data_IF_334778567590
#
_entry.id   IF_334778567590
#
_cell.length_a   1.000
_cell.length_b   1.000
_cell.length_c   1.000
_cell.angle_alpha   90.00
_cell.angle_beta   90.00
_cell.angle_gamma   90.00
#
_symmetry.space_group_name_H-M   'P 1'
#
loop_
_entity.id
_entity.type
_entity.pdbx_description
1 polymer ?
#
# COMPACT_ATOMS: atom_id res chain seq x y z
N UNK A 1 -50.97 3.80 -18.79
CA UNK A 1 -49.73 3.93 -18.75
C UNK A 1 -49.16 4.93 -17.94
N UNK A 2 -49.13 4.40 -16.96
CA UNK A 2 -48.17 4.98 -15.38
C UNK A 2 -47.44 4.61 -14.85
N UNK A 3 -46.09 3.61 -15.22
CA UNK A 3 -44.98 3.49 -14.63
C UNK A 3 -43.89 3.23 -14.78
N UNK A 4 -43.15 4.16 -15.99
CA UNK A 4 -42.25 4.71 -16.29
C UNK A 4 -41.70 5.61 -15.62
N UNK A 5 -42.20 6.38 -15.23
CA UNK A 5 -41.66 7.48 -14.64
C UNK A 5 -41.00 6.64 -13.00
N UNK A 6 -41.12 6.02 -12.37
CA UNK A 6 -41.04 5.59 -11.22
C UNK A 6 -39.64 4.59 -11.12
N UNK A 7 -39.44 4.17 -12.73
CA UNK A 7 -38.10 3.28 -12.50
C UNK A 7 -36.64 4.62 -13.18
N UNK A 8 -37.32 5.50 -13.37
CA UNK A 8 -36.43 6.07 -13.78
C UNK A 8 -35.51 7.16 -12.89
N UNK A 9 -36.04 7.48 -11.97
CA UNK A 9 -36.36 8.31 -10.69
C UNK A 9 -34.88 7.27 -9.95
N UNK A 10 -35.47 6.42 -9.67
CA UNK A 10 -34.90 5.02 -8.76
C UNK A 10 -33.45 4.41 -9.35
N UNK A 11 -33.11 5.02 -10.72
CA UNK A 11 -31.95 4.74 -11.83
C UNK A 11 -31.30 5.76 -11.53
N UNK A 12 -31.55 7.43 -11.17
CA UNK A 12 -30.96 8.25 -10.85
C UNK A 12 -30.21 8.35 -9.42
N UNK A 13 -30.71 7.93 -8.17
CA UNK A 13 -30.73 8.21 -7.25
C UNK A 13 -29.00 6.72 -7.15
N UNK A 14 -29.11 5.65 -7.54
CA UNK A 14 -28.09 4.84 -7.44
C UNK A 14 -26.85 5.03 -8.25
N UNK A 15 -26.86 5.92 -9.12
CA UNK A 15 -25.66 6.06 -9.87
C UNK A 15 -24.93 7.65 -8.94
N UNK A 16 -25.69 8.04 -8.32
CA UNK A 16 -25.34 9.05 -7.43
C UNK A 16 -24.81 8.98 -5.67
N UNK A 17 -25.47 7.48 -5.56
CA UNK A 17 -24.46 6.78 -4.51
C UNK A 17 -23.30 6.17 -4.72
N UNK A 18 -22.79 5.85 -6.21
CA UNK A 18 -22.13 5.57 -6.55
C UNK A 18 -20.48 6.56 -6.67
N UNK A 19 -20.48 7.48 -6.45
CA UNK A 19 -19.35 8.08 -6.32
C UNK A 19 -18.95 9.11 -5.53
N UNK A 20 -19.67 8.17 -3.97
CA UNK A 20 -18.73 8.11 -2.97
C UNK A 20 -17.89 7.78 -2.44
N UNK A 21 -16.77 6.64 -3.72
CA UNK A 21 -15.68 6.08 -3.42
C UNK A 21 -14.45 7.37 -2.97
N UNK A 22 -14.30 7.42 -1.64
CA UNK A 22 -13.39 7.98 -1.09
C UNK A 22 -11.84 7.79 -1.90
N UNK A 23 -11.02 9.10 -2.31
CA UNK A 23 -9.85 8.95 -2.41
C UNK A 23 -8.97 8.35 -1.50
N UNK A 24 -8.62 7.20 -1.87
CA UNK A 24 -7.37 7.07 -0.76
C UNK A 24 -5.85 7.67 -1.12
N UNK A 25 -6.11 8.33 -0.38
CA UNK A 25 -4.50 9.39 -0.44
C UNK A 25 -3.23 8.69 0.13
N UNK A 26 -2.14 8.60 -0.54
CA UNK A 26 -1.16 7.77 0.08
C UNK A 26 -0.16 9.47 1.00
N UNK A 27 0.22 8.94 1.78
CA UNK A 27 1.11 10.17 2.86
C UNK A 27 2.04 10.44 2.12
N UNK A 28 1.99 11.07 1.52
CA UNK A 28 3.63 12.16 0.67
C UNK A 28 5.10 12.07 1.38
N UNK A 29 4.81 12.08 2.53
CA UNK A 29 5.94 12.15 3.25
C UNK A 29 6.68 10.51 3.48
N UNK A 30 5.28 9.87 3.54
CA UNK A 30 6.25 8.58 3.68
C UNK A 30 6.46 7.67 2.11
N UNK A 31 6.15 8.21 1.07
CA UNK A 31 6.29 8.04 -0.15
C UNK A 31 8.02 8.57 0.04
N UNK A 32 8.08 9.78 0.02
CA UNK A 32 9.24 10.44 -0.11
C UNK A 32 10.19 9.63 0.86
N UNK A 33 9.96 9.50 1.67
CA UNK A 33 10.84 8.27 2.50
C UNK A 33 11.30 6.93 2.06
N UNK A 34 10.02 6.35 1.45
CA UNK A 34 10.30 4.87 0.56
C UNK A 34 11.13 4.85 -0.22
N UNK A 35 11.41 6.14 -1.22
CA UNK A 35 12.52 5.92 -2.19
C UNK A 35 13.60 5.88 -1.71
N UNK A 36 14.31 6.18 -0.34
CA UNK A 36 15.55 5.39 -0.07
C UNK A 36 15.28 3.84 0.16
N UNK A 37 16.03 3.42 -0.81
CA UNK A 37 15.96 1.96 -0.24
C UNK A 37 16.67 1.72 1.15
N UNK A 38 17.33 2.20 2.06
CA UNK A 38 17.57 2.42 3.31
C UNK A 38 16.97 2.05 4.54
N UNK A 39 15.33 2.34 4.16
CA UNK A 39 14.30 3.10 4.97
C UNK A 39 13.50 1.93 4.90
N UNK A 40 12.80 1.40 6.08
CA UNK A 40 11.65 0.35 5.77
C UNK A 40 10.63 1.37 6.69
N UNK A 41 9.43 2.17 5.96
CA UNK A 41 8.66 2.97 6.90
C UNK A 41 7.09 2.75 7.01
N UNK A 42 7.49 1.45 6.33
CA UNK A 42 6.20 0.75 5.95
C UNK A 42 5.86 -0.91 6.27
N UNK A 43 5.06 -1.81 7.08
CA UNK A 43 5.40 -2.87 7.21
C UNK A 43 6.01 -3.99 5.42
N UNK A 44 4.93 -3.70 4.39
CA UNK A 44 5.34 -4.03 3.49
C UNK A 44 6.64 -3.30 2.32
N UNK A 45 6.72 -2.69 2.65
CA UNK A 45 8.48 -1.70 2.77
C UNK A 45 8.00 -1.07 1.28
N UNK A 46 6.54 -1.03 0.27
CA UNK A 46 6.00 -0.13 -0.22
C UNK A 46 4.36 -0.45 -0.39
N UNK A 47 3.79 0.58 -0.50
CA UNK A 47 2.41 0.40 -1.36
C UNK A 47 1.58 -0.29 -2.07
N UNK A 48 2.42 -0.82 -2.91
CA UNK A 48 2.26 -2.12 -3.57
C UNK A 48 1.98 -3.62 -3.11
N UNK A 49 2.70 -3.51 -2.20
CA UNK A 49 2.61 -4.78 -0.71
C UNK A 49 3.49 -5.84 -1.21
N UNK A 50 4.75 -5.89 -1.97
CA UNK A 50 5.50 -6.73 -2.38
C UNK A 50 6.99 -7.68 -1.52
N UNK A 51 6.88 -6.64 -0.70
CA UNK A 51 7.79 -7.19 0.25
C UNK A 51 9.29 -7.12 -0.28
N UNK A 52 9.27 -6.10 -1.13
CA UNK A 52 10.64 -6.35 -1.84
C UNK A 52 11.63 -5.04 -1.53
N UNK A 53 12.71 -5.93 -0.89
CA UNK A 53 14.30 -4.91 -1.19
C UNK A 53 15.42 -4.70 -2.47
N UNK A 54 15.22 -3.29 -2.76
CA UNK A 54 16.50 -3.11 -4.03
C UNK A 54 17.64 -3.25 -3.31
N UNK A 55 18.23 -3.29 -2.23
CA UNK A 55 19.71 -3.72 -1.70
C UNK A 55 20.55 -4.67 -2.08
N UNK A 56 21.03 -4.76 -2.51
CA UNK A 56 21.99 -6.50 -3.45
C UNK A 56 23.24 -6.59 -2.37
N UNK A 57 23.68 -6.12 -1.28
CA UNK A 57 24.73 -5.78 -0.20
C UNK A 57 24.99 -6.97 0.20
N UNK A 58 23.87 -7.99 0.49
CA UNK A 58 23.90 -9.26 0.45
C UNK A 58 23.47 -9.75 -0.59
N UNK A 59 24.02 -11.20 -0.62
CA UNK A 59 23.64 -11.99 -2.41
C UNK A 59 23.98 -13.14 -2.09
N UNK A 60 23.64 -13.87 -3.09
CA UNK A 60 24.16 -15.50 -3.12
C UNK A 60 25.74 -16.00 -2.87
N UNK A 61 26.28 -14.91 -3.46
CA UNK A 61 27.44 -15.08 -3.00
C UNK A 61 28.37 -15.11 -1.70
N UNK A 62 27.89 -14.32 -1.06
CA UNK A 62 28.47 -13.95 0.44
C UNK A 62 27.43 -14.35 1.64
N UNK A 63 25.89 -14.39 1.50
CA UNK A 63 25.06 -14.35 2.52
C UNK A 63 25.95 -15.78 3.72
N UNK A 64 26.62 -16.71 3.05
CA UNK A 64 26.84 -17.36 3.78
C UNK A 64 28.06 -17.09 4.85
N UNK A 65 28.36 -15.68 4.98
CA UNK A 65 29.23 -15.00 5.90
C UNK A 65 28.55 -14.02 6.88
N UNK A 66 26.81 -14.19 6.75
CA UNK A 66 26.02 -13.29 7.23
C UNK A 66 26.11 -13.67 9.12
N UNK A 67 26.45 -13.05 9.77
CA UNK A 67 26.41 -13.21 11.52
C UNK A 67 25.86 -11.74 12.01
N UNK A 68 24.91 -12.51 13.28
CA UNK A 68 24.73 -11.74 13.62
C UNK A 68 25.33 -10.59 14.52
N UNK A 69 24.84 -9.31 14.76
CA UNK A 69 25.94 -8.03 14.89
C UNK A 69 25.19 -7.89 16.12
N UNK A 70 24.03 -8.05 16.82
CA UNK A 70 23.19 -7.77 18.08
C UNK A 70 22.25 -8.57 18.33
N UNK A 71 22.12 -8.34 19.85
CA UNK A 71 20.86 -9.09 19.80
C UNK A 71 19.70 -8.21 21.24
N UNK A 72 18.61 -8.21 21.04
CA UNK A 72 18.33 -7.40 22.55
C UNK A 72 16.54 -8.08 22.93
N UNK A 73 16.81 -7.84 24.13
CA UNK A 73 15.91 -8.38 24.88
C UNK A 73 14.62 -7.69 25.64
N UNK A 74 13.24 -7.82 24.80
CA UNK A 74 12.36 -6.66 25.23
C UNK A 74 11.51 -6.92 26.75
N UNK A 75 11.82 -8.00 27.25
CA UNK A 75 11.59 -8.30 28.74
C UNK A 75 12.48 -9.26 29.36
#
# INVERSE_FOLDING_TARGET
MTNTSRVTTSLLTLCAAAGVAGTASANQDVLNLSRNPANVVMPSITYNGWNYSALDQINLNNVKNLQVAWTWQVG
#
